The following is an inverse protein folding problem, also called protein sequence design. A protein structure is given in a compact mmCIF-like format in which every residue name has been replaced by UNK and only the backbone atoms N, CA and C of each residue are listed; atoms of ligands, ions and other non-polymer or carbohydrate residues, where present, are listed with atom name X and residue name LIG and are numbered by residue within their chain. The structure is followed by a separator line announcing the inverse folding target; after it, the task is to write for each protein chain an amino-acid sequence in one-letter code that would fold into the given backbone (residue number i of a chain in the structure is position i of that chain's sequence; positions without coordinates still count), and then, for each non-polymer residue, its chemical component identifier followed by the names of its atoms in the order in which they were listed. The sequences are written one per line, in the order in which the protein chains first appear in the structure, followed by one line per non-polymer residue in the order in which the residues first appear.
data_IF_226032903286
#
_entry.id   IF_226032903286
#
_cell.length_a   1.000
_cell.length_b   1.000
_cell.length_c   1.000
_cell.angle_alpha   90.00
_cell.angle_beta   90.00
_cell.angle_gamma   90.00
#
_symmetry.space_group_name_H-M   'P 1'
#
loop_
_entity.id
_entity.type
_entity.pdbx_description
1 polymer ?
#
# COMPACT_ATOMS: atom_id res chain seq x y z
N UNK A 1 -7.43 -78.65 -62.78
CA UNK A 1 -6.32 -78.74 -60.98
C UNK A 1 -6.63 -77.51 -59.76
N UNK A 2 -6.85 -78.23 -58.56
CA UNK A 2 -6.76 -77.74 -57.80
C UNK A 2 -5.89 -77.14 -57.29
N UNK A 3 -5.33 -75.99 -56.30
CA UNK A 3 -3.92 -75.70 -55.49
C UNK A 3 -5.12 -74.93 -54.50
N UNK A 4 -5.13 -75.22 -53.44
CA UNK A 4 -5.71 -74.64 -51.77
C UNK A 4 -4.41 -73.68 -51.81
N UNK A 5 -4.70 -72.28 -51.34
CA UNK A 5 -4.38 -71.74 -50.45
C UNK A 5 -4.68 -71.35 -49.02
N UNK A 6 -3.65 -71.96 -48.06
CA UNK A 6 -3.80 -71.72 -46.77
C UNK A 6 -3.33 -70.46 -46.14
N UNK A 7 -4.59 -70.01 -45.38
CA UNK A 7 -4.39 -68.41 -44.56
C UNK A 7 -4.23 -68.58 -43.62
N UNK A 8 -3.13 -67.36 -42.69
CA UNK A 8 -2.71 -68.07 -41.22
C UNK A 8 -3.10 -66.85 -41.01
N UNK A 9 -3.98 -66.81 -40.06
CA UNK A 9 -4.61 -65.65 -39.03
C UNK A 9 -3.35 -65.48 -38.26
N UNK A 10 -2.63 -64.18 -38.23
CA UNK A 10 -1.88 -63.57 -36.98
C UNK A 10 -3.21 -63.19 -35.95
N UNK A 11 -2.95 -63.59 -34.74
CA UNK A 11 -3.01 -63.13 -33.36
C UNK A 11 -2.51 -62.16 -32.99
N UNK A 12 -2.90 -60.69 -32.80
CA UNK A 12 -2.06 -59.80 -32.64
C UNK A 12 -2.86 -58.98 -30.93
N UNK A 13 -1.95 -59.71 -30.15
CA UNK A 13 -1.98 -59.17 -28.62
C UNK A 13 -1.57 -57.89 -28.21
N UNK A 14 -2.78 -57.21 -28.22
CA UNK A 14 -2.45 -55.60 -27.56
C UNK A 14 -2.54 -55.93 -25.92
N UNK A 15 -1.35 -55.45 -25.72
CA UNK A 15 -0.65 -55.62 -24.33
C UNK A 15 -1.09 -53.69 -23.99
N UNK A 16 -2.67 -53.50 -23.43
CA UNK A 16 -2.99 -51.97 -23.33
C UNK A 16 -1.77 -51.93 -21.93
N UNK A 17 -0.94 -51.09 -21.78
CA UNK A 17 -0.26 -50.52 -20.67
C UNK A 17 -0.85 -49.15 -19.90
N UNK A 18 -1.54 -49.57 -19.21
CA UNK A 18 -2.39 -47.97 -18.01
C UNK A 18 -1.30 -47.24 -17.63
N UNK A 19 -0.95 -46.27 -17.89
CA UNK A 19 0.13 -45.71 -17.14
C UNK A 19 -0.86 -44.66 -16.07
N UNK A 20 -0.88 -45.53 -15.02
CA UNK A 20 -1.28 -43.95 -13.75
C UNK A 20 -0.60 -43.29 -13.49
N UNK A 21 -0.90 -41.90 -13.98
CA UNK A 21 -0.47 -41.05 -13.36
C UNK A 21 -0.98 -40.56 -12.43
N UNK A 22 -0.08 -40.88 -11.40
CA UNK A 22 0.14 -40.57 -9.85
C UNK A 22 -0.36 -38.82 -9.82
N UNK A 23 -1.19 -38.20 -9.76
CA UNK A 23 -0.96 -37.22 -9.07
C UNK A 23 -0.74 -36.80 -7.11
N UNK A 24 0.72 -36.58 -7.59
CA UNK A 24 1.25 -35.89 -6.44
C UNK A 24 0.23 -34.95 -5.58
N UNK A 25 -0.61 -35.02 -4.91
CA UNK A 25 -1.11 -34.37 -3.82
C UNK A 25 -0.36 -33.70 -2.88
N UNK A 26 0.29 -32.46 -3.44
CA UNK A 26 1.44 -31.84 -2.42
C UNK A 26 0.50 -31.34 -1.40
N UNK A 27 -0.18 -31.88 -0.10
CA UNK A 27 -0.54 -31.33 1.17
C UNK A 27 -0.27 -29.71 0.98
N UNK A 28 -0.71 -28.98 0.73
CA UNK A 28 -0.44 -27.67 1.30
C UNK A 28 -0.15 -27.66 2.60
N UNK A 29 1.20 -27.88 3.12
CA UNK A 29 1.69 -27.25 4.47
C UNK A 29 0.98 -26.20 5.22
N UNK A 30 0.02 -25.98 6.36
CA UNK A 30 -0.41 -24.97 6.49
C UNK A 30 0.71 -24.04 6.69
N UNK A 31 0.52 -22.46 6.64
CA UNK A 31 1.71 -21.68 7.22
C UNK A 31 1.93 -21.44 8.72
N UNK A 32 3.36 -21.40 9.06
CA UNK A 32 3.80 -21.28 10.17
C UNK A 32 2.51 -20.28 11.22
N UNK A 33 2.74 -20.64 12.03
CA UNK A 33 1.59 -19.45 13.50
C UNK A 33 2.63 -18.85 14.06
N UNK A 34 3.34 -19.46 14.60
CA UNK A 34 4.56 -19.04 15.45
C UNK A 34 5.85 -19.39 15.52
N UNK A 35 6.89 -18.65 15.20
CA UNK A 35 8.37 -19.16 14.82
C UNK A 35 9.57 -17.65 15.18
N UNK A 36 10.77 -18.67 15.35
CA UNK A 36 12.02 -17.47 15.31
C UNK A 36 12.24 -17.23 14.33
N UNK A 37 12.43 -16.27 13.22
CA UNK A 37 12.89 -15.97 12.23
C UNK A 37 14.55 -16.53 12.35
N UNK A 38 14.72 -17.37 11.46
CA UNK A 38 16.32 -17.82 11.88
C UNK A 38 17.26 -16.95 10.97
N UNK A 39 16.92 -15.69 9.92
CA UNK A 39 18.20 -15.20 9.62
C UNK A 39 18.19 -13.95 10.81
N UNK A 40 17.17 -13.69 11.57
CA UNK A 40 16.92 -11.99 12.14
C UNK A 40 17.03 -12.71 14.04
N UNK A 41 16.64 -13.67 14.19
CA UNK A 41 16.02 -13.61 15.68
C UNK A 41 15.05 -13.58 16.16
N UNK A 42 14.58 -12.57 15.72
CA UNK A 42 12.82 -11.95 15.99
C UNK A 42 11.51 -12.75 15.68
N UNK A 43 10.51 -12.76 16.78
CA UNK A 43 9.45 -13.73 16.51
C UNK A 43 8.49 -13.19 15.68
N UNK A 44 8.32 -14.05 14.75
CA UNK A 44 7.31 -14.00 13.84
C UNK A 44 5.87 -14.87 14.00
N UNK A 45 4.72 -14.17 14.71
CA UNK A 45 3.45 -14.32 14.77
C UNK A 45 2.04 -14.53 13.75
N UNK A 46 1.92 -15.20 13.02
CA UNK A 46 1.08 -15.26 12.02
C UNK A 46 -0.67 -15.12 13.01
N UNK A 47 -1.27 -13.79 12.77
CA UNK A 47 -2.57 -13.40 13.17
C UNK A 47 -3.89 -13.69 12.60
N UNK A 48 -3.90 -14.01 11.44
CA UNK A 48 -5.31 -14.55 10.46
C UNK A 48 -4.80 -16.04 10.47
N UNK A 49 -6.44 -16.59 10.80
CA UNK A 49 -6.48 -18.23 10.74
C UNK A 49 -6.51 -18.81 9.38
N UNK A 50 -7.47 -17.80 8.35
CA UNK A 50 -7.87 -18.93 7.47
C UNK A 50 -6.96 -17.36 6.11
N UNK A 51 -6.70 -17.83 4.67
CA UNK A 51 -5.87 -17.22 3.47
C UNK A 51 -7.14 -16.05 3.84
N UNK A 52 -6.13 -15.54 2.67
CA UNK A 52 -6.94 -14.24 2.73
C UNK A 52 -6.94 -12.68 3.51
N UNK A 53 -6.00 -12.64 4.44
CA UNK A 53 -6.28 -11.66 5.31
C UNK A 53 -5.27 -10.47 4.85
N UNK A 54 -5.14 -9.64 4.88
CA UNK A 54 -4.42 -8.74 4.69
C UNK A 54 -4.36 -7.11 5.85
N UNK A 55 -3.31 -6.55 6.29
CA UNK A 55 -3.26 -4.82 6.31
C UNK A 55 -4.04 -3.77 5.62
N UNK A 56 -4.39 -2.59 6.50
CA UNK A 56 -4.40 -1.75 5.38
C UNK A 56 -3.45 -1.23 4.26
N UNK A 57 -3.61 0.10 3.70
CA UNK A 57 -2.32 0.80 3.16
C UNK A 57 -1.89 1.54 3.63
N UNK A 58 -0.44 1.38 3.85
CA UNK A 58 0.22 1.27 5.05
C UNK A 58 0.03 3.27 5.21
N UNK A 59 -0.61 4.36 4.63
CA UNK A 59 -0.92 5.12 5.57
C UNK A 59 -2.07 5.32 5.90
N UNK A 60 -2.93 4.45 6.17
CA UNK A 60 -4.38 4.30 6.41
C UNK A 60 -4.72 4.15 7.73
N UNK A 61 -5.60 4.74 8.48
CA UNK A 61 -5.48 4.82 9.63
C UNK A 61 -6.24 3.25 10.35
N UNK A 62 -5.31 2.30 10.63
CA UNK A 62 -5.14 0.82 11.22
C UNK A 62 -6.10 1.15 12.80
N UNK A 63 -5.66 1.65 13.32
CA UNK A 63 -5.85 2.01 14.94
C UNK A 63 -6.41 2.57 15.29
N UNK A 64 -7.45 2.21 16.43
CA UNK A 64 -8.17 2.71 17.01
C UNK A 64 -7.47 4.25 17.65
N UNK A 65 -7.85 5.01 18.19
CA UNK A 65 -7.46 6.29 18.84
C UNK A 65 -6.94 5.84 19.78
N UNK A 66 -7.27 5.14 20.58
CA UNK A 66 -6.38 4.72 22.31
C UNK A 66 -4.90 3.49 21.57
N UNK A 67 -5.44 3.22 20.59
CA UNK A 67 -4.21 2.55 19.77
C UNK A 67 -3.78 1.00 20.67
N UNK A 68 -5.11 0.36 20.85
CA UNK A 68 -5.53 -0.70 21.84
C UNK A 68 -6.35 -2.20 20.63
N UNK A 69 -6.85 -1.38 19.39
CA UNK A 69 -7.41 -2.33 18.38
C UNK A 69 -7.00 -1.55 16.92
N UNK A 70 -6.35 -3.08 16.26
CA UNK A 70 -5.90 -2.71 14.76
C UNK A 70 -6.77 -3.55 13.95
N UNK A 71 -7.77 -2.60 12.76
CA UNK A 71 -8.28 -3.13 12.05
C UNK A 71 -7.74 -3.89 10.72
N UNK A 72 -8.14 -4.99 10.44
CA UNK A 72 -7.85 -6.07 9.57
C UNK A 72 -8.67 -6.43 8.43
N UNK A 73 -8.26 -6.69 7.12
CA UNK A 73 -9.08 -7.51 6.43
C UNK A 73 -8.94 -9.16 6.17
N UNK A 74 -10.24 -10.01 6.08
CA UNK A 74 -10.16 -10.87 6.61
C UNK A 74 -10.84 -11.40 4.83
N UNK A 75 -10.31 -12.91 4.88
CA UNK A 75 -11.85 -13.29 3.94
C UNK A 75 -13.09 -13.67 4.11
N UNK A 76 -13.59 -13.12 5.44
CA UNK A 76 -14.89 -13.21 5.76
C UNK A 76 -15.21 -11.92 6.44
N UNK A 77 -14.30 -10.38 5.77
CA UNK A 77 -14.74 -9.37 5.83
C UNK A 77 -13.87 -8.27 6.84
N UNK A 78 -14.27 -7.42 7.10
CA UNK A 78 -13.31 -7.06 8.41
C UNK A 78 -13.69 -7.56 9.59
N UNK A 79 -12.24 -7.23 10.41
CA UNK A 79 -12.24 -7.91 11.43
C UNK A 79 -11.44 -6.67 12.44
N UNK A 80 -11.05 -7.14 13.55
CA UNK A 80 -10.52 -6.34 14.51
C UNK A 80 -9.90 -7.21 15.83
N UNK A 81 -8.16 -6.77 16.13
CA UNK A 81 -7.19 -7.38 16.96
C UNK A 81 -7.19 -6.54 18.14
N UNK A 82 -7.29 -7.15 19.27
CA UNK A 82 -6.56 -6.44 20.42
C UNK A 82 -5.15 -6.40 20.28
N UNK A 83 -4.59 -5.60 20.31
CA UNK A 83 -3.36 -5.16 20.09
C UNK A 83 -2.08 -5.89 21.06
N UNK A 84 -3.10 -5.47 22.52
CA UNK A 84 -2.36 -6.42 23.68
C UNK A 84 -1.89 -7.56 23.47
N UNK A 85 -2.85 -8.62 22.82
CA UNK A 85 -3.07 -9.98 22.37
C UNK A 85 -2.08 -10.51 21.37
N UNK A 86 -1.90 -9.85 20.70
CA UNK A 86 -0.67 -10.05 19.70
C UNK A 86 0.67 -10.75 20.51
N UNK A 87 0.49 -12.18 19.59
CA UNK A 87 1.31 -12.77 19.76
C UNK A 87 0.99 -13.77 21.68
N UNK A 88 -0.12 -13.61 21.73
CA UNK A 88 -0.29 -14.72 22.92
C UNK A 88 -1.40 -15.59 22.19
N UNK A 89 -1.70 -16.84 23.34
CA UNK A 89 -2.96 -17.92 22.92
C UNK A 89 -4.03 -17.65 23.07
N UNK A 90 -4.37 -15.93 23.32
CA UNK A 90 -5.79 -15.59 23.31
C UNK A 90 -5.79 -14.93 22.29
N UNK A 91 -5.40 -14.92 21.64
CA UNK A 91 -5.21 -13.65 20.97
C UNK A 91 -6.55 -14.61 19.47
N UNK A 92 -7.49 -13.50 19.64
CA UNK A 92 -8.80 -13.14 18.56
C UNK A 92 -9.30 -12.19 17.63
N UNK A 93 -9.87 -12.83 16.82
CA UNK A 93 -10.02 -12.29 15.53
C UNK A 93 -11.62 -11.32 15.82
N UNK A 94 -12.26 -10.27 16.11
CA UNK A 94 -13.35 -10.03 16.34
C UNK A 94 -14.17 -9.16 14.99
N UNK A 95 -14.53 -10.05 14.00
CA UNK A 95 -15.23 -9.66 13.13
C UNK A 95 -16.13 -8.77 13.28
N UNK A 96 -16.61 -7.32 12.33
CA UNK A 96 -17.20 -5.99 12.41
C UNK A 96 -17.77 -6.10 11.56
N UNK A 97 -17.94 -6.88 10.25
CA UNK A 97 -18.63 -6.85 9.69
C UNK A 97 -17.81 -7.72 8.54
N UNK A 98 -19.17 -8.83 7.95
CA UNK A 98 -19.02 -9.97 7.16
C UNK A 98 -18.65 -9.23 5.55
N UNK A 99 -19.48 -8.08 5.54
CA UNK A 99 -20.11 -7.63 4.13
C UNK A 99 -19.19 -6.49 3.44
N UNK A 100 -18.79 -5.58 4.14
CA UNK A 100 -17.28 -4.68 4.21
C UNK A 100 -16.14 -5.09 3.47
N UNK A 101 -15.35 -4.98 2.91
CA UNK A 101 -14.38 -5.06 2.40
C UNK A 101 -12.81 -4.07 2.45
N UNK A 102 -13.44 -2.90 2.91
CA UNK A 102 -12.56 -1.68 3.21
C UNK A 102 -13.13 -1.16 4.44
N UNK A 103 -11.99 0.00 4.61
CA UNK A 103 -12.25 0.90 6.06
C UNK A 103 -10.94 1.25 6.34
N UNK A 104 -11.69 2.08 7.49
CA UNK A 104 -10.46 2.33 8.38
C UNK A 104 -10.96 3.10 9.66
N UNK A 105 -10.03 3.59 10.85
CA UNK A 105 -10.49 3.80 11.79
C UNK A 105 -10.63 5.65 12.29
N UNK A 106 -12.08 6.07 12.44
CA UNK A 106 -12.07 7.12 12.85
C UNK A 106 -10.85 7.87 13.58
N UNK A 107 -10.61 8.62 13.41
CA UNK A 107 -8.97 9.40 14.40
C UNK A 107 -9.38 9.72 15.75
N UNK A 108 -10.68 9.66 16.08
CA UNK A 108 -11.45 9.84 17.83
C UNK A 108 -12.50 8.85 17.50
N UNK A 109 -12.04 8.54 18.77
CA UNK A 109 -13.01 7.33 19.45
C UNK A 109 -13.03 5.83 18.95
N UNK A 110 -14.04 5.24 18.81
CA UNK A 110 -14.01 3.46 18.58
C UNK A 110 -14.65 3.27 17.45
N UNK A 111 -14.84 4.39 16.80
CA UNK A 111 -15.88 3.97 15.16
C UNK A 111 -14.87 3.20 13.98
N UNK A 112 -15.07 2.57 13.58
CA UNK A 112 -14.40 2.14 11.87
C UNK A 112 -15.79 2.61 11.10
N UNK A 113 -15.04 3.44 10.00
CA UNK A 113 -15.86 3.51 8.96
C UNK A 113 -15.44 2.39 8.14
N UNK A 114 -16.64 1.90 7.21
CA UNK A 114 -16.91 1.10 6.66
C UNK A 114 -17.27 1.08 5.41
N UNK A 115 -16.55 0.70 4.08
CA UNK A 115 -16.28 0.78 2.49
C UNK A 115 -16.85 -0.88 2.03
N UNK A 116 -17.28 -0.49 1.00
CA UNK A 116 -17.96 -2.14 0.34
C UNK A 116 -16.90 -2.26 -0.82
N UNK A 117 -15.69 -1.30 -1.00
CA UNK A 117 -14.72 -1.66 -2.10
C UNK A 117 -13.68 -1.75 -0.99
N UNK A 118 -12.58 -3.41 -1.77
CA UNK A 118 -11.26 -2.83 -1.08
C UNK A 118 -10.48 -1.85 -1.55
N UNK A 119 -10.30 -0.98 -0.66
CA UNK A 119 -9.61 0.41 -1.11
C UNK A 119 -9.84 1.42 -0.30
N UNK A 120 -9.46 2.41 -0.08
CA UNK A 120 -9.69 3.66 0.46
C UNK A 120 -9.71 5.07 -0.80
N UNK A 121 -9.25 4.86 -1.76
CA UNK A 121 -8.73 5.51 -2.72
C UNK A 121 -10.18 5.94 -3.01
N UNK A 122 -10.65 7.39 -2.36
CA UNK A 122 -11.68 7.33 -2.55
C UNK A 122 -12.36 7.90 -4.17
N UNK A 123 -12.91 6.38 -4.88
CA UNK A 123 -13.66 6.68 -6.09
C UNK A 123 -14.88 5.66 -6.21
N UNK A 124 -15.53 5.49 -5.21
CA UNK A 124 -16.47 4.41 -5.02
C UNK A 124 -17.70 5.55 -5.99
N UNK A 125 -18.00 5.19 -7.41
CA UNK A 125 -19.70 5.91 -7.78
C UNK A 125 -20.74 4.46 -6.70
N UNK A 126 -21.21 4.97 -5.48
CA UNK A 126 -21.71 4.23 -4.72
C UNK A 126 -23.17 5.70 -4.04
N UNK A 127 -23.70 4.69 -3.48
CA UNK A 127 -24.85 5.70 -3.10
C UNK A 127 -24.29 6.72 -1.61
N UNK A 128 -25.19 8.03 -1.67
CA UNK A 128 -24.51 8.80 -0.74
C UNK A 128 -24.51 8.23 0.95
N UNK A 129 -23.16 8.06 1.95
CA UNK A 129 -23.34 7.64 3.37
C UNK A 129 -22.57 6.58 3.37
N UNK A 130 -21.76 6.84 4.28
CA UNK A 130 -21.22 4.96 4.84
C UNK A 130 -21.47 4.59 6.02
N UNK A 131 -21.52 3.36 6.43
CA UNK A 131 -21.59 2.96 8.22
C UNK A 131 -20.41 2.81 8.51
N UNK A 132 -21.01 3.50 10.08
CA UNK A 132 -19.56 3.61 10.49
C UNK A 132 -20.08 2.24 11.92
N UNK A 133 -19.34 1.43 12.49
CA UNK A 133 -19.21 0.27 13.34
C UNK A 133 -18.18 0.53 14.16
N UNK A 134 -19.02 0.54 15.92
CA UNK A 134 -18.38 0.94 17.24
C UNK A 134 -17.46 -0.37 17.34
N UNK A 135 -16.54 -1.12 17.21
CA UNK A 135 -16.09 -1.92 17.80
C UNK A 135 -16.13 -2.41 18.92
N UNK A 136 -15.92 -1.78 19.84
CA UNK A 136 -16.32 -2.55 21.34
C UNK A 136 -18.40 -2.99 21.73
N UNK A 137 -18.93 -2.32 21.15
CA UNK A 137 -20.80 -2.22 21.25
C UNK A 137 -20.98 -3.05 20.45
N UNK A 138 -20.65 -2.86 18.64
CA UNK A 138 -21.06 -3.27 17.74
C UNK A 138 -22.01 -2.60 16.98
N UNK A 139 -22.30 -1.69 17.46
CA UNK A 139 -23.50 -0.22 17.43
C UNK A 139 -23.07 -0.24 15.85
N UNK A 140 -23.91 0.08 15.14
CA UNK A 140 -23.65 0.60 13.77
C UNK A 140 -24.57 2.00 13.67
N UNK A 141 -23.66 3.12 12.78
CA UNK A 141 -24.28 4.77 12.87
C UNK A 141 -24.08 4.81 11.36
N UNK A 142 -25.28 4.54 10.95
CA UNK A 142 -25.29 5.64 8.87
C UNK A 142 -24.72 7.35 9.32
N UNK A 143 -23.52 7.18 8.67
CA UNK A 143 -23.19 8.62 8.65
C UNK A 143 -23.70 8.87 7.21
N UNK A 144 -25.09 9.71 6.90
CA UNK A 144 -25.52 10.24 6.08
C UNK A 144 -24.10 11.34 4.96
N UNK A 145 -24.42 11.62 3.82
CA UNK A 145 -23.72 12.05 2.86
C UNK A 145 -22.37 11.98 3.02
N UNK A 146 -21.77 11.23 3.26
CA UNK A 146 -20.30 10.62 3.50
C UNK A 146 -20.26 9.72 2.11
N UNK A 147 -18.46 10.38 1.50
CA UNK A 147 -18.19 10.04 0.27
C UNK A 147 -16.67 10.05 0.48
N UNK A 148 -16.11 8.84 0.12
CA UNK A 148 -14.61 8.57 0.82
C UNK A 148 -13.88 9.26 2.00
N UNK A 149 -13.00 10.01 2.20
CA UNK A 149 -12.50 9.88 3.41
C UNK A 149 -13.15 10.77 4.59
N UNK A 150 -13.59 10.73 5.89
CA UNK A 150 -13.80 11.05 6.43
C UNK A 150 -12.83 12.08 7.61
N UNK A 151 -12.91 13.62 7.89
CA UNK A 151 -12.24 14.54 8.59
C UNK A 151 -12.00 13.81 9.87
N UNK A 152 -10.93 14.63 10.41
CA UNK A 152 -10.67 14.18 11.95
C UNK A 152 -11.73 13.89 12.87
N UNK A 153 -12.27 15.71 12.48
CA UNK A 153 -13.60 16.02 13.68
C UNK A 153 -14.91 15.37 13.34
N UNK A 154 -15.53 14.87 12.10
CA UNK A 154 -16.61 14.32 11.75
C UNK A 154 -17.09 15.22 11.00
N UNK A 155 -17.28 16.73 10.93
CA UNK A 155 -17.78 17.45 9.62
C UNK A 155 -17.56 17.45 8.51
N UNK A 156 -16.61 17.04 7.87
CA UNK A 156 -16.55 16.78 6.04
C UNK A 156 -16.14 15.55 5.86
N UNK A 157 -16.83 14.65 4.69
CA UNK A 157 -15.82 13.77 3.54
C UNK A 157 -15.01 14.44 2.48
N UNK A 158 -14.66 14.20 1.96
CA UNK A 158 -13.97 13.85 0.50
C UNK A 158 -13.92 13.01 -0.19
N UNK A 159 -13.95 12.93 -1.90
CA UNK A 159 -13.67 12.25 -2.86
C UNK A 159 -12.92 13.04 -3.98
N UNK A 160 -12.32 12.59 -4.66
CA UNK A 160 -12.02 12.69 -5.98
C UNK A 160 -13.49 13.15 -7.00
N UNK A 161 -13.37 14.04 -7.60
CA UNK A 161 -13.94 13.96 -9.14
C UNK A 161 -13.25 14.36 -10.21
N UNK A 162 -12.80 12.69 -10.42
CA UNK A 162 -12.05 12.83 -11.61
C UNK A 162 -12.45 13.14 -13.39
N UNK A 163 -13.69 13.71 -13.19
CA UNK A 163 -14.03 14.40 -14.90
C UNK A 163 -14.74 15.82 -14.36
N UNK A 164 -13.70 16.55 -13.37
CA UNK A 164 -14.00 18.05 -13.13
C UNK A 164 -14.49 18.42 -14.63
N UNK A 165 -15.61 19.67 -14.49
CA UNK A 165 -15.66 20.71 -15.87
C UNK A 165 -15.20 22.25 -15.30
N UNK A 166 -14.55 22.68 -16.49
CA UNK A 166 -14.06 23.93 -16.04
C UNK A 166 -15.07 24.85 -17.14
N UNK A 167 -16.08 25.30 -16.31
CA UNK A 167 -16.86 25.91 -16.19
C UNK A 167 -16.56 27.67 -16.85
N UNK A 168 -15.51 27.99 -16.27
CA UNK A 168 -15.32 29.22 -16.36
C UNK A 168 -13.99 29.28 -16.81
N UNK A 169 -13.90 28.45 -17.96
CA UNK A 169 -12.82 28.71 -18.89
C UNK A 169 -11.47 29.52 -17.23
N UNK A 170 -11.15 29.25 -16.56
CA UNK A 170 -10.33 29.15 -15.37
C UNK A 170 -8.94 28.14 -15.27
N UNK A 171 -9.39 27.35 -15.99
CA UNK A 171 -8.07 26.04 -16.19
C UNK A 171 -7.40 25.68 -17.56
N UNK A 172 -7.08 25.97 -17.92
CA UNK A 172 -6.93 26.46 -19.35
C UNK A 172 -5.68 24.77 -19.38
N UNK A 173 -5.84 24.20 -20.55
CA UNK A 173 -5.11 22.32 -20.50
C UNK A 173 -3.85 22.73 -20.60
N UNK A 174 -2.46 22.22 -19.83
CA UNK A 174 -1.34 22.20 -19.67
C UNK A 174 -0.52 22.22 -21.31
N UNK A 175 0.27 22.98 -21.66
CA UNK A 175 0.84 22.42 -22.36
C UNK A 175 1.56 20.78 -22.96
N UNK A 176 1.22 20.52 -23.79
CA UNK A 176 1.58 18.81 -24.22
C UNK A 176 3.18 18.50 -23.70
N UNK A 177 2.99 17.55 -22.69
CA UNK A 177 5.08 17.38 -22.44
C UNK A 177 5.25 16.46 -23.68
N UNK A 178 6.64 16.37 -24.01
CA UNK A 178 7.30 15.83 -24.86
C UNK A 178 7.14 13.91 -24.47
N UNK A 179 6.81 12.77 -25.31
CA UNK A 179 6.79 11.94 -24.46
C UNK A 179 7.71 11.38 -25.16
N UNK A 180 8.72 10.72 -23.95
CA UNK A 180 10.27 10.58 -23.75
C UNK A 180 10.08 9.02 -23.42
N UNK A 181 10.26 7.93 -24.49
CA UNK A 181 10.28 6.47 -23.72
C UNK A 181 10.92 6.10 -22.30
N UNK A 182 10.36 5.99 -22.03
CA UNK A 182 11.25 5.87 -20.25
C UNK A 182 12.55 4.70 -20.22
N UNK A 183 12.32 3.82 -20.92
CA UNK A 183 13.88 3.03 -21.66
C UNK A 183 14.93 4.32 -21.74
N UNK A 184 14.71 5.21 -22.21
CA UNK A 184 15.78 6.18 -22.81
C UNK A 184 16.37 6.76 -21.47
N UNK A 185 15.56 7.26 -20.77
CA UNK A 185 15.64 7.81 -19.72
C UNK A 185 16.37 7.11 -18.58
N UNK A 186 15.61 5.71 -18.42
CA UNK A 186 15.89 4.90 -17.06
C UNK A 186 17.42 4.26 -17.19
N UNK A 187 18.01 3.77 -18.66
CA UNK A 187 18.80 2.90 -19.31
C UNK A 187 19.47 3.55 -20.26
N UNK A 188 20.07 5.11 -20.73
CA UNK A 188 20.72 5.48 -22.40
C UNK A 188 21.54 4.32 -22.61
N UNK A 189 21.38 4.68 -23.97
CA UNK A 189 21.98 4.07 -24.97
C UNK A 189 21.60 2.14 -24.69
N UNK A 190 20.61 1.73 -23.89
CA UNK A 190 20.39 0.66 -23.60
C UNK A 190 19.29 -0.20 -25.22
N UNK A 191 18.99 -1.15 -25.20
CA UNK A 191 17.53 -2.02 -25.89
C UNK A 191 17.11 -2.98 -24.74
N UNK A 192 15.76 -3.13 -25.19
CA UNK A 192 14.92 -4.07 -23.99
C UNK A 192 15.54 -5.15 -23.69
N UNK A 193 16.23 -5.98 -25.24
CA UNK A 193 17.13 -6.97 -24.78
C UNK A 193 18.25 -6.95 -24.07
N UNK A 194 18.79 -6.24 -23.70
CA UNK A 194 20.14 -5.60 -22.94
C UNK A 194 19.65 -5.61 -21.56
N UNK A 195 18.57 -5.23 -21.00
CA UNK A 195 18.04 -5.50 -19.52
C UNK A 195 17.94 -6.65 -18.93
N UNK A 196 18.28 -6.89 -17.68
CA UNK A 196 17.48 -8.05 -16.96
C UNK A 196 16.07 -7.98 -16.66
N UNK A 197 15.57 -9.01 -16.43
CA UNK A 197 14.11 -8.94 -16.16
C UNK A 197 13.25 -8.12 -15.74
N UNK A 198 13.97 -7.24 -14.56
CA UNK A 198 13.78 -6.87 -13.49
C UNK A 198 13.85 -5.49 -14.41
N UNK A 199 14.74 -5.04 -14.78
CA UNK A 199 14.36 -3.51 -14.92
C UNK A 199 13.57 -3.29 -16.65
N UNK A 200 13.18 -4.67 -17.34
CA UNK A 200 12.32 -4.53 -18.50
C UNK A 200 11.04 -4.10 -17.59
N UNK A 201 10.69 -4.74 -16.61
CA UNK A 201 9.80 -4.55 -15.26
C UNK A 201 9.54 -3.17 -15.06
N UNK A 202 10.91 -2.41 -14.40
CA UNK A 202 10.24 -1.22 -14.22
C UNK A 202 10.84 -0.63 -15.42
N UNK A 203 11.27 -0.78 -16.59
CA UNK A 203 10.56 0.32 -17.59
C UNK A 203 9.53 0.27 -17.87
N UNK A 204 8.49 -1.02 -18.06
CA UNK A 204 7.34 -1.45 -18.58
C UNK A 204 6.21 -0.51 -17.61
N UNK A 205 6.45 -0.76 -16.13
CA UNK A 205 5.60 -0.32 -14.91
C UNK A 205 5.63 1.48 -15.65
N UNK A 206 6.81 2.04 -15.67
CA UNK A 206 7.09 3.69 -15.95
C UNK A 206 6.20 3.75 -17.49
N UNK A 207 6.56 3.30 -18.21
CA UNK A 207 5.77 3.10 -19.32
C UNK A 207 4.26 3.59 -19.15
N UNK A 208 3.34 2.41 -18.33
CA UNK A 208 2.33 2.07 -18.10
C UNK A 208 1.71 3.72 -17.28
N UNK A 209 2.42 4.19 -16.71
CA UNK A 209 2.47 5.43 -15.83
C UNK A 209 2.34 6.55 -16.43
N UNK A 210 2.87 6.66 -17.66
CA UNK A 210 3.43 8.05 -18.51
C UNK A 210 1.76 8.45 -18.87
N UNK A 211 1.29 7.79 -19.57
CA UNK A 211 -0.51 8.11 -19.66
C UNK A 211 -0.89 9.14 -19.24
N UNK A 212 -0.75 9.14 -17.66
CA UNK A 212 -1.66 9.61 -16.57
C UNK A 212 -0.81 11.08 -16.47
N UNK A 213 0.03 11.51 -16.67
CA UNK A 213 0.90 12.60 -16.90
C UNK A 213 1.07 13.22 -18.04
N UNK A 214 0.70 12.36 -19.44
CA UNK A 214 0.78 12.93 -20.40
C UNK A 214 -0.50 13.58 -20.88
N UNK A 215 -1.57 12.89 -20.44
CA UNK A 215 -2.85 13.29 -21.00
C UNK A 215 -3.92 13.35 -19.61
N UNK A 216 -3.39 14.65 -18.80
CA UNK A 216 -3.80 15.15 -17.54
C UNK A 216 -5.46 15.02 -17.63
N UNK A 217 -6.23 14.75 -17.01
CA UNK A 217 -7.75 15.25 -16.79
C UNK A 217 -8.06 15.85 -16.29
N UNK A 218 -8.60 16.96 -16.02
CA UNK A 218 -8.97 18.11 -15.07
C UNK A 218 -9.96 17.08 -13.87
N UNK A 219 -9.78 17.10 -12.67
CA UNK A 219 -10.11 16.67 -11.30
C UNK A 219 -10.18 18.16 -10.21
N UNK A 220 -10.88 17.81 -9.60
CA UNK A 220 -10.97 18.34 -8.05
C UNK A 220 -11.32 17.54 -7.38
N UNK A 221 -11.12 18.30 -5.91
CA UNK A 221 -11.89 17.73 -4.79
C UNK A 221 -13.78 17.88 -4.54
N UNK A 222 -14.37 17.16 -3.80
CA UNK A 222 -15.91 17.60 -3.27
C UNK A 222 -15.81 17.17 -2.11
N UNK A 223 -15.80 18.15 -1.42
CA UNK A 223 -15.96 17.69 0.41
C UNK A 223 -17.46 18.52 0.53
N UNK A 224 -17.81 17.11 1.52
CA UNK A 224 -19.36 17.37 1.76
C UNK A 224 -19.53 17.51 3.13
N UNK A 225 -20.20 18.58 3.58
CA UNK A 225 -20.64 18.98 5.06
C UNK A 225 -21.43 17.86 5.00
N UNK A 226 -21.00 16.82 6.56
CA UNK A 226 -22.25 15.72 7.10
C UNK A 226 -23.15 16.00 7.46
N UNK A 227 -23.45 17.70 8.07
CA UNK A 227 -24.90 17.78 8.42
C UNK A 227 -25.65 17.79 7.88
N UNK A 228 -25.00 18.84 7.26
CA UNK A 228 -26.14 19.18 5.63
C UNK A 228 -26.13 18.72 4.70
N UNK A 229 -25.29 17.93 3.97
CA UNK A 229 -25.09 17.14 3.14
C UNK A 229 -24.19 18.14 1.55
N UNK A 230 -24.45 19.00 2.26
CA UNK A 230 -24.16 20.05 1.07
C UNK A 230 -22.47 19.84 0.55
N UNK A 231 -22.56 19.85 -0.76
CA UNK A 231 -21.29 19.68 -1.51
C UNK A 231 -20.25 21.29 -1.55
N UNK A 232 -18.79 21.27 -2.08
CA UNK A 232 -18.33 22.14 -2.11
C UNK A 232 -17.39 21.76 -3.24
N UNK A 233 -17.49 22.03 -4.35
CA UNK A 233 -16.34 21.44 -5.22
C UNK A 233 -14.96 22.56 -5.21
N UNK A 234 -13.86 22.40 -5.14
CA UNK A 234 -12.67 22.75 -5.46
C UNK A 234 -11.23 22.03 -6.07
N UNK A 235 -10.20 22.71 -5.77
CA UNK A 235 -8.97 22.18 -5.95
C UNK A 235 -8.78 21.50 -7.45
N UNK A 236 -9.31 22.35 -7.71
CA UNK A 236 -8.85 22.32 -9.70
C UNK A 236 -7.95 21.68 -10.15
N UNK A 237 -7.56 21.37 -10.82
CA UNK A 237 -6.06 20.83 -11.47
C UNK A 237 -6.02 19.65 -12.27
N UNK A 238 -5.15 19.86 -13.60
CA UNK A 238 -4.74 18.62 -14.40
C UNK A 238 -3.86 17.61 -13.34
N UNK A 239 -4.33 16.63 -13.62
CA UNK A 239 -3.57 15.10 -13.46
C UNK A 239 -4.31 13.67 -12.96
N UNK A 240 -3.46 13.08 -12.39
CA UNK A 240 -4.17 11.64 -11.48
C UNK A 240 -4.20 11.95 -10.35
N UNK A 241 -5.21 12.41 -9.24
CA UNK A 241 -5.21 12.50 -8.11
C UNK A 241 -5.34 11.21 -7.17
N UNK A 242 -4.27 11.46 -6.12
CA UNK A 242 -4.28 10.19 -5.58
C UNK A 242 -4.23 9.90 -4.14
N UNK A 243 -3.94 9.06 -2.87
CA UNK A 243 -3.63 8.82 -2.09
C UNK A 243 -4.15 9.94 -1.15
N UNK A 244 -5.47 10.14 -1.04
CA UNK A 244 -6.20 11.46 -0.67
C UNK A 244 -6.05 10.98 1.21
N UNK A 245 -5.60 11.70 1.51
CA UNK A 245 -5.57 11.81 3.70
C UNK A 245 -5.97 13.26 3.96
N UNK A 246 -6.91 13.30 4.87
CA UNK A 246 -7.23 14.00 5.88
C UNK A 246 -5.59 14.33 6.91
N UNK A 247 -5.26 15.35 7.42
CA UNK A 247 -4.80 15.39 8.09
C UNK A 247 -5.14 14.76 9.78
N UNK A 248 -4.40 14.07 10.09
CA UNK A 248 -4.74 13.47 11.79
C UNK A 248 -5.45 14.38 12.52
N UNK A 249 -5.13 16.03 12.42
CA UNK A 249 -5.14 16.74 13.59
C UNK A 249 -5.87 18.00 13.24
N UNK A 250 -5.71 18.66 12.26
CA UNK A 250 -6.19 19.80 11.32
C UNK A 250 -7.43 19.19 10.92
N UNK A 251 -8.94 19.34 10.91
CA UNK A 251 -9.65 18.62 10.03
C UNK A 251 -9.52 19.69 8.78
N UNK A 252 -9.32 20.77 8.57
CA UNK A 252 -9.36 21.58 7.38
C UNK A 252 -8.01 21.32 5.91
N UNK A 253 -6.99 20.40 6.54
CA UNK A 253 -6.02 20.38 6.00
C UNK A 253 -6.30 19.19 5.18
N UNK A 254 -5.60 18.84 3.67
CA UNK A 254 -5.77 17.47 2.73
C UNK A 254 -4.38 17.55 1.94
N UNK A 255 -3.78 15.92 2.48
CA UNK A 255 -2.68 15.61 1.75
C UNK A 255 -3.26 14.86 0.19
N UNK A 256 -2.49 15.14 -0.94
CA UNK A 256 -2.67 13.84 -1.69
C UNK A 256 -1.55 14.06 -3.07
N UNK A 257 -1.88 13.14 -3.84
CA UNK A 257 -0.44 12.79 -4.93
C UNK A 257 -1.42 13.16 -6.24
N UNK A 258 -0.09 13.30 -6.98
CA UNK A 258 -0.11 13.40 -8.67
C UNK A 258 0.48 12.07 -9.03
N UNK A 259 -0.46 11.29 -9.53
CA UNK A 259 0.40 10.00 -10.11
C UNK A 259 0.63 10.03 -11.16
N UNK A 260 1.76 9.39 -11.91
CA UNK A 260 2.31 9.45 -12.87
C UNK A 260 4.12 8.63 -13.22
N UNK A 261 4.68 8.74 -14.34
CA UNK A 261 6.01 8.51 -14.07
C UNK A 261 6.74 9.49 -12.94
N UNK A 262 7.23 8.25 -11.90
CA UNK A 262 7.61 8.69 -10.82
C UNK A 262 8.63 9.94 -10.67
N UNK A 263 9.43 9.80 -11.47
CA UNK A 263 10.38 10.99 -11.71
C UNK A 263 10.33 12.00 -12.66
N UNK A 264 8.91 12.16 -13.00
CA UNK A 264 8.68 13.31 -13.91
C UNK A 264 7.47 13.90 -13.14
N UNK A 265 7.11 13.25 -12.43
CA UNK A 265 6.13 14.14 -11.55
C UNK A 265 5.89 14.74 -10.31
N UNK A 266 6.03 16.33 -9.65
CA UNK A 266 5.66 16.97 -8.98
C UNK A 266 4.99 16.23 -7.95
N UNK A 267 5.26 15.15 -7.01
CA UNK A 267 3.89 14.33 -6.80
C UNK A 267 2.98 14.66 -5.26
N UNK A 268 4.02 14.90 -4.09
CA UNK A 268 2.98 15.71 -3.23
C UNK A 268 2.82 16.67 -2.47
N UNK A 269 1.52 16.68 -2.69
CA UNK A 269 0.69 18.33 -2.33
C UNK A 269 -0.55 18.29 -0.98
N UNK A 270 -0.31 19.84 -0.76
CA UNK A 270 -1.18 19.69 0.11
C UNK A 270 -2.65 20.82 -0.30
N UNK A 271 -3.39 21.10 0.57
CA UNK A 271 -4.80 21.40 -0.08
C UNK A 271 -5.61 22.26 0.91
N UNK A 272 -5.90 22.93 1.65
CA UNK A 272 -7.09 23.28 2.92
C UNK A 272 -8.82 22.66 2.21
N UNK A 273 -9.58 22.58 2.89
CA UNK A 273 -10.48 22.11 2.55
C UNK A 273 -11.64 23.34 1.78
N UNK A 274 -11.35 24.62 1.75
CA UNK A 274 -12.32 25.73 1.32
C UNK A 274 -11.28 25.92 -0.19
N UNK A 275 -10.20 25.18 -0.66
CA UNK A 275 -9.54 25.43 -1.81
C UNK A 275 -8.51 25.70 -1.80
N UNK A 276 -8.17 26.89 -0.30
CA UNK A 276 -6.73 27.93 -0.48
C UNK A 276 -5.91 26.83 0.08
N UNK A 277 -4.66 27.47 -0.26
CA UNK A 277 -3.27 27.35 0.42
C UNK A 277 -2.69 25.82 -0.10
N UNK A 278 -3.20 25.46 -1.81
CA UNK A 278 -2.78 24.40 -2.65
C UNK A 278 -1.59 24.52 -2.76
N UNK A 279 -0.15 23.48 -2.42
CA UNK A 279 1.28 23.69 -2.44
C UNK A 279 1.53 22.43 -2.55
N UNK A 280 3.13 22.55 -3.42
CA UNK A 280 3.54 21.58 -3.13
C UNK A 280 4.55 21.38 -1.51
N UNK A 281 4.20 20.02 -1.23
CA UNK A 281 5.14 19.74 0.14
C UNK A 281 6.59 19.42 -0.17
N UNK A 282 6.91 18.55 -1.65
CA UNK A 282 8.50 18.83 -1.74
C UNK A 282 8.50 18.81 -3.52
N UNK A 283 9.15 19.79 -4.16
CA UNK A 283 9.48 20.30 -5.47
C UNK A 283 10.84 19.06 -5.88
N UNK A 284 10.94 18.22 -6.73
CA UNK A 284 12.05 18.04 -7.44
C UNK A 284 13.08 18.93 -7.45
N UNK A 285 14.32 18.69 -7.39
CA UNK A 285 15.23 19.50 -7.14
C UNK A 285 16.16 18.66 -8.63
N UNK A 286 16.24 18.10 -8.78
CA UNK A 286 17.25 17.34 -10.03
C UNK A 286 16.43 16.67 -10.99
N UNK A 287 16.85 16.48 -12.42
CA UNK A 287 16.16 14.95 -13.17
C UNK A 287 16.36 13.60 -12.33
N UNK A 288 15.59 13.15 -12.67
CA UNK A 288 15.44 11.59 -11.96
C UNK A 288 15.39 11.59 -10.98
N UNK A 289 14.82 12.48 -9.96
CA UNK A 289 14.36 12.50 -8.49
C UNK A 289 12.80 11.89 -8.61
N UNK A 290 12.64 10.84 -7.22
CA UNK A 290 11.42 10.63 -7.17
C UNK A 290 11.40 11.15 -5.81
N UNK A 291 9.97 11.33 -5.82
CA UNK A 291 9.30 11.60 -4.25
C UNK A 291 8.39 10.38 -4.27
N UNK A 292 8.54 9.51 -3.55
CA UNK A 292 7.50 8.51 -3.59
C UNK A 292 6.38 8.47 -2.92
N UNK A 293 5.52 7.30 -1.77
CA UNK A 293 4.36 7.27 -1.45
C UNK A 293 4.59 8.22 -0.22
N UNK A 294 3.72 8.54 0.17
CA UNK A 294 3.52 9.95 1.29
C UNK A 294 2.56 9.78 2.53
N UNK A 295 2.89 9.96 3.57
CA UNK A 295 1.88 9.97 4.66
C UNK A 295 2.06 11.09 5.85
N UNK A 296 0.98 11.30 6.89
CA UNK A 296 1.33 12.26 7.80
C UNK A 296 1.69 11.66 8.84
N UNK A 297 2.67 12.47 9.65
CA UNK A 297 2.99 12.35 10.97
C UNK A 297 1.65 12.18 11.93
N UNK A 298 1.95 11.17 12.93
CA UNK A 298 0.48 11.45 13.84
C UNK A 298 -0.09 12.23 14.45
N UNK A 299 1.17 13.23 14.71
CA UNK A 299 0.90 14.77 15.29
C UNK A 299 0.54 15.68 13.84
N UNK A 300 0.19 15.32 12.95
CA UNK A 300 -0.30 16.29 11.77
C UNK A 300 0.55 17.36 10.86
N UNK A 301 2.33 17.34 12.14
CA UNK A 301 3.23 18.41 11.49
C UNK A 301 3.82 17.91 10.30
N UNK A 302 4.00 16.88 9.94
CA UNK A 302 5.18 16.14 9.15
C UNK A 302 4.32 15.63 8.27
N UNK A 303 4.32 15.90 6.75
CA UNK A 303 4.50 14.56 5.56
C UNK A 303 6.48 13.70 5.08
N UNK A 304 5.50 12.69 5.51
CA UNK A 304 6.77 11.85 5.55
C UNK A 304 6.65 11.39 4.03
N UNK A 305 7.81 10.88 3.12
CA UNK A 305 8.19 9.98 2.21
C UNK A 305 9.24 9.64 1.59
N UNK A 306 9.08 8.56 0.83
CA UNK A 306 10.73 8.18 0.27
C UNK A 306 10.98 9.06 -0.74
N UNK A 307 12.29 9.06 -0.51
CA UNK A 307 12.68 9.95 -1.85
C UNK A 307 13.88 9.53 -2.11
N UNK A 308 14.06 9.72 -3.46
CA UNK A 308 15.62 9.37 -4.31
C UNK A 308 15.91 10.48 -5.39
N UNK A 309 17.44 10.41 -4.71
CA UNK A 309 18.44 11.81 -5.49
C UNK A 309 19.18 11.77 -6.26
N UNK A 310 19.65 10.88 -7.07
CA UNK A 310 18.34 10.66 -8.16
C UNK A 310 17.87 9.19 -8.03
N UNK A 311 16.92 8.59 -8.93
CA UNK A 311 16.02 7.54 -9.15
C UNK A 311 17.40 6.38 -8.93
N UNK A 312 16.78 5.40 -8.04
CA UNK A 312 17.64 4.30 -8.01
C UNK A 312 19.50 4.36 -7.57
N UNK A 313 20.13 5.46 -7.23
CA UNK A 313 21.07 5.89 -6.75
C UNK A 313 21.70 6.23 -5.14
N UNK A 314 20.81 7.31 -4.89
CA UNK A 314 20.28 8.13 -3.64
C UNK A 314 19.43 7.64 -3.13
N UNK A 315 19.34 7.01 -1.63
CA UNK A 315 17.63 6.95 -0.91
C UNK A 315 17.95 7.26 0.62
N UNK A 316 16.53 8.08 0.41
CA UNK A 316 16.39 8.61 1.81
C UNK A 316 14.69 8.32 2.38
N UNK A 317 14.71 8.30 3.90
CA UNK A 317 13.81 8.89 4.30
C UNK A 317 13.42 9.87 4.75
N UNK A 318 12.22 10.91 4.04
CA UNK A 318 12.25 11.89 4.57
C UNK A 318 10.74 12.80 4.54
N UNK A 319 10.96 13.77 5.23
CA UNK A 319 10.03 14.72 5.65
C UNK A 319 9.99 16.13 5.74
N UNK A 320 8.62 16.60 5.49
CA UNK A 320 8.62 18.22 5.63
C UNK A 320 7.65 18.46 6.66
N UNK A 321 7.80 19.61 7.54
CA UNK A 321 6.89 20.14 8.36
C UNK A 321 6.22 21.07 7.54
N UNK A 322 4.80 20.89 7.55
CA UNK A 322 3.87 21.52 7.08
C UNK A 322 3.60 23.32 7.29
N UNK A 323 4.16 23.40 8.80
CA UNK A 323 4.12 24.66 9.24
C UNK A 323 5.42 25.47 8.42
N UNK A 324 6.40 24.62 9.03
CA UNK A 324 7.94 25.55 8.53
C UNK A 324 8.71 25.62 7.54
N UNK A 325 7.90 24.56 6.86
CA UNK A 325 8.50 24.30 5.54
C UNK A 325 10.23 23.77 5.66
N UNK A 326 10.64 22.75 7.01
CA UNK A 326 11.53 22.25 7.42
C UNK A 326 11.92 20.87 6.98
N UNK A 327 12.97 20.65 6.29
CA UNK A 327 13.36 19.21 5.66
C UNK A 327 13.94 18.56 6.59
N UNK A 328 13.36 17.23 6.85
CA UNK A 328 14.31 16.47 7.40
C UNK A 328 14.78 15.30 6.35
N UNK A 329 15.85 14.88 6.37
CA UNK A 329 16.33 13.46 5.17
C UNK A 329 17.33 12.60 6.04
N UNK A 330 17.20 11.38 6.65
CA UNK A 330 17.37 10.36 6.87
C UNK A 330 18.42 9.41 5.98
N UNK A 331 19.59 9.70 5.53
CA UNK A 331 20.09 8.31 4.49
C UNK A 331 19.91 7.10 4.78
N UNK A 332 19.71 6.64 3.71
CA UNK A 332 19.19 5.03 3.71
C UNK A 332 19.94 4.49 2.68
N UNK A 333 20.35 3.00 2.91
CA UNK A 333 21.35 2.45 2.33
C UNK A 333 20.60 2.41 0.88
N UNK A 334 21.34 1.37 -0.21
CA UNK A 334 19.88 1.04 -1.00
C UNK A 334 19.75 -0.44 -0.47
N UNK A 335 20.58 -1.39 -0.10
CA UNK A 335 19.92 -2.72 0.72
C UNK A 335 19.09 -2.29 1.84
N UNK A 336 18.91 -1.42 1.87
CA UNK A 336 17.46 -1.07 3.37
C UNK A 336 16.73 -0.09 2.53
N UNK A 337 16.45 -0.21 1.21
CA UNK A 337 15.32 0.28 0.86
C UNK A 337 13.83 -0.64 0.82
N UNK A 338 13.18 -0.01 1.05
CA UNK A 338 11.44 -0.34 1.38
C UNK A 338 10.66 0.50 0.53
N UNK A 339 9.83 -0.03 -0.39
CA UNK A 339 8.99 0.66 -0.80
C UNK A 339 7.45 1.31 -0.04
N UNK A 340 7.03 0.80 0.91
CA UNK A 340 5.99 2.05 1.71
C UNK A 340 6.67 2.25 3.22
N UNK A 341 7.05 2.83 3.97
CA UNK A 341 7.02 3.41 5.13
C UNK A 341 6.20 3.61 5.88
N UNK A 342 6.12 3.30 7.12
CA UNK A 342 5.55 3.57 8.43
C UNK A 342 6.58 4.10 9.69
N UNK A 343 5.33 4.93 10.12
CA UNK A 343 6.10 5.50 11.22
C UNK A 343 5.65 5.18 12.75
N UNK A 344 6.34 5.01 13.85
CA UNK A 344 5.65 5.15 15.21
C UNK A 344 5.03 6.75 15.66
N UNK A 345 3.91 6.42 16.46
CA UNK A 345 3.22 8.05 17.03
C UNK A 345 4.40 9.17 17.36
N UNK A 346 5.53 8.70 17.91
CA UNK A 346 6.55 9.82 17.76
C UNK A 346 7.68 10.12 16.64
N UNK A 347 7.54 9.52 15.66
CA UNK A 347 7.91 9.42 14.79
C UNK A 347 10.23 8.67 14.52
N UNK A 348 9.70 8.02 16.31
CA UNK A 348 11.26 7.69 16.69
C UNK A 348 11.40 5.78 15.80
N UNK A 349 10.55 5.80 15.67
CA UNK A 349 10.51 4.36 14.56
C UNK A 349 9.55 4.69 13.37
N UNK A 350 10.66 3.94 12.51
CA UNK A 350 10.20 3.50 11.11
C UNK A 350 10.22 1.88 10.98
N UNK A 351 9.44 1.71 10.02
CA UNK A 351 9.15 0.15 9.22
C UNK A 351 8.98 0.63 7.41
N UNK A 352 9.69 -0.33 7.27
CA UNK A 352 9.42 -0.45 6.05
C UNK A 352 8.88 -2.08 5.45
N UNK A 353 8.81 -2.30 4.06
CA UNK A 353 8.24 -3.57 3.63
C UNK A 353 9.10 -4.52 3.01
N UNK A 354 10.26 -3.71 2.94
CA UNK A 354 11.47 -3.65 1.98
C UNK A 354 11.25 -3.47 0.37
N UNK A 355 10.36 -4.68 -0.37
CA UNK A 355 10.08 -4.28 -1.65
C UNK A 355 10.75 -5.14 -2.85
N UNK A 356 10.07 -5.09 -4.05
CA UNK A 356 10.03 -5.88 -5.19
C UNK A 356 11.68 -4.97 -5.80
N UNK A 357 12.55 -5.65 -5.78
CA UNK A 357 13.49 -4.96 -6.75
C UNK A 357 13.54 -4.89 -8.15
N UNK A 358 12.79 -5.18 -8.85
CA UNK A 358 12.57 -4.69 -9.93
C UNK A 358 11.65 -3.51 -9.90
N UNK A 359 11.28 -2.84 -8.90
CA UNK A 359 10.48 -1.67 -9.00
C UNK A 359 11.11 -0.41 -8.84
N UNK A 360 12.22 0.05 -7.83
CA UNK A 360 12.93 1.38 -7.98
C UNK A 360 13.96 0.84 -7.59
N UNK A 361 14.42 0.10 -6.56
CA UNK A 361 16.00 -0.19 -6.11
C UNK A 361 15.95 -1.50 -6.19
N UNK A 362 17.38 -2.21 -6.49
CA UNK A 362 17.80 -3.60 -6.29
C UNK A 362 18.36 -3.68 -4.92
N UNK A 363 18.14 -4.69 -4.24
CA UNK A 363 18.48 -4.82 -2.90
C UNK A 363 19.29 -6.20 -3.26
N UNK A 364 20.77 -5.98 -3.06
CA UNK A 364 21.57 -7.60 -2.83
C UNK A 364 21.71 -8.22 -2.29
N UNK A 365 20.83 -8.00 -1.26
CA UNK A 365 20.73 -8.96 0.36
C UNK A 365 19.21 -9.54 0.64
N UNK A 366 18.47 -9.41 -0.94
CA UNK A 366 17.14 -10.05 -0.55
C UNK A 366 15.93 -8.72 -0.12
N UNK A 367 15.22 -9.61 0.07
CA UNK A 367 13.64 -8.31 0.64
C UNK A 367 13.57 -8.35 2.31
N UNK A 368 13.41 -7.63 2.91
CA UNK A 368 13.17 -7.39 4.08
C UNK A 368 11.99 -6.77 4.79
N UNK A 369 11.26 -7.62 5.92
CA UNK A 369 10.97 -5.98 6.80
C UNK A 369 12.18 -5.50 7.50
N UNK A 370 12.21 -4.22 7.13
CA UNK A 370 13.08 -3.18 8.15
C UNK A 370 12.41 -2.30 9.26
N UNK A 371 13.05 -2.36 10.24
CA UNK A 371 12.86 -1.47 11.38
C UNK A 371 14.56 0.04 11.76
N UNK A 372 13.65 0.96 11.45
CA UNK A 372 14.86 2.24 11.77
C UNK A 372 14.28 2.80 13.07
N UNK A 373 15.81 2.95 13.72
CA UNK A 373 15.59 3.93 14.82
C UNK A 373 16.44 5.07 14.60
N UNK A 374 15.52 5.97 14.93
CA UNK A 374 16.72 7.92 15.12
C UNK A 374 17.53 7.66 16.01
N UNK A 375 18.71 8.17 15.43
CA UNK A 375 19.41 8.13 16.51
C UNK A 375 19.38 9.58 17.12
N UNK A 376 20.00 10.02 17.82
CA UNK A 376 20.66 11.48 18.52
C UNK A 376 21.44 11.89 17.29
N UNK A 377 22.27 11.57 16.84
CA UNK A 377 23.07 12.49 15.94
C UNK A 377 22.19 12.41 14.23
N UNK A 378 20.88 12.15 14.51
CA UNK A 378 20.28 12.57 13.19
C UNK A 378 20.28 11.24 11.85
N UNK A 379 21.27 10.36 12.52
CA UNK A 379 21.23 8.79 11.36
C UNK A 379 19.99 8.06 11.71
N UNK A 380 19.83 7.11 11.06
CA UNK A 380 19.24 5.93 11.09
C UNK A 380 19.82 4.26 11.57
N UNK A 381 19.69 3.37 12.71
CA UNK A 381 20.06 2.64 12.85
C UNK A 381 19.26 1.76 12.39
N UNK A 382 19.46 0.61 11.72
CA UNK A 382 18.61 -0.38 10.48
C UNK A 382 18.79 -1.38 11.33
N UNK A 383 17.30 -2.66 11.84
CA UNK A 383 17.45 -3.74 12.02
C UNK A 383 16.22 -4.11 10.75
N UNK A 384 17.34 -5.66 10.54
CA UNK A 384 15.96 -6.68 10.19
C UNK A 384 14.95 -7.12 11.09
N UNK A 385 13.38 -7.29 10.21
CA UNK A 385 13.27 -8.21 11.19
C UNK A 385 12.63 -9.29 10.31
N UNK A 386 12.43 -9.57 9.06
CA UNK A 386 12.11 -11.20 8.59
C UNK A 386 12.14 -11.27 7.49
N UNK A 387 12.51 -12.41 6.93
CA UNK A 387 13.27 -12.61 5.73
C UNK A 387 12.03 -12.53 4.42
N UNK A 388 11.96 -12.13 3.96
CA UNK A 388 10.74 -11.62 2.85
C UNK A 388 10.83 -12.90 1.39
N UNK A 389 12.32 -13.39 1.51
CA UNK A 389 12.49 -13.98 0.47
C UNK A 389 11.29 -14.87 -0.34
N UNK A 390 10.93 -15.39 0.16
CA UNK A 390 9.79 -16.43 -0.24
C UNK A 390 8.22 -15.63 -0.06
N UNK A 391 8.57 -14.19 -0.11
CA UNK A 391 7.38 -13.55 -0.14
C UNK A 391 6.96 -12.84 -1.76
N UNK A 392 5.92 -13.22 -2.29
CA UNK A 392 5.43 -12.67 -3.27
C UNK A 392 4.63 -11.38 -3.54
N UNK A 393 5.89 -10.63 -4.10
CA UNK A 393 5.53 -9.16 -4.22
C UNK A 393 4.95 -8.50 -5.24
N UNK A 394 5.11 -9.84 -6.31
CA UNK A 394 4.74 -9.30 -8.14
C UNK A 394 2.85 -8.98 -8.07
N UNK A 395 2.37 -7.95 -8.22
CA UNK A 395 0.72 -8.05 -7.59
C UNK A 395 0.67 -8.23 -9.05
N UNK A 396 0.60 -8.57 -10.09
CA UNK A 396 0.36 -8.29 -11.48
C UNK A 396 0.46 -9.99 -11.53
N UNK A 397 1.19 -10.63 -11.11
CA UNK A 397 1.34 -12.20 -10.49
C UNK A 397 0.53 -12.74 -9.48
N UNK A 398 -0.26 -11.96 -8.63
CA UNK A 398 -0.99 -12.62 -7.61
C UNK A 398 -0.06 -12.78 -6.64
N UNK A 399 0.75 -11.41 -6.49
CA UNK A 399 1.60 -10.91 -5.48
C UNK A 399 0.94 -9.87 -4.32
N UNK A 400 1.52 -9.78 -3.43
CA UNK A 400 0.76 -8.77 -2.44
C UNK A 400 1.86 -7.75 -1.74
N UNK A 401 1.65 -6.38 -2.03
CA UNK A 401 2.39 -5.76 -0.85
C UNK A 401 2.52 -5.86 0.61
N UNK A 402 3.41 -5.55 1.64
CA UNK A 402 2.79 -6.36 2.85
C UNK A 402 2.47 -4.95 3.43
N UNK A 403 2.62 -4.02 3.51
CA UNK A 403 2.19 -2.31 3.52
C UNK A 403 2.01 -2.62 5.17
N UNK A 404 3.09 -2.41 5.90
CA UNK A 404 3.47 -2.37 7.20
C UNK A 404 2.98 -1.29 8.17
N UNK A 405 2.39 -2.03 9.16
CA UNK A 405 2.27 -0.73 10.87
C UNK A 405 3.00 -1.20 11.61
N UNK A 406 3.37 -0.05 11.90
CA UNK A 406 4.30 -0.02 13.93
C UNK A 406 2.53 0.04 14.76
N UNK A 407 2.89 -0.96 15.44
CA UNK A 407 1.78 -0.80 16.94
C UNK A 407 2.05 0.36 17.82
N UNK A 408 0.78 0.96 18.32
CA UNK A 408 1.15 2.47 18.79
C UNK A 408 2.14 1.50 20.33
N UNK A 409 1.95 0.56 20.88
CA UNK A 409 2.40 0.39 22.10
C UNK A 409 4.07 -0.28 21.48
N UNK A 410 4.67 0.17 20.33
CA UNK A 410 6.24 0.14 20.12
C UNK A 410 6.69 -1.69 19.96
N UNK A 411 5.71 -2.48 19.91
CA UNK A 411 6.00 -4.32 20.38
C UNK A 411 6.04 -4.68 18.78
N UNK A 412 5.42 -4.16 18.09
CA UNK A 412 5.06 -5.20 16.99
C UNK A 412 5.31 -4.27 15.35
N UNK A 413 5.79 -4.87 14.42
CA UNK A 413 5.66 -4.56 13.38
C UNK A 413 4.37 -5.71 12.36
N UNK A 414 3.02 -5.21 12.02
CA UNK A 414 2.21 -5.90 11.83
C UNK A 414 2.09 -5.78 9.99
N UNK A 415 2.35 -6.76 8.92
CA UNK A 415 2.86 -6.71 8.09
C UNK A 415 1.69 -7.63 7.05
N UNK A 416 1.59 -7.81 5.45
CA UNK A 416 0.88 -8.77 5.14
C UNK A 416 1.55 -9.73 4.58
N UNK A 417 1.75 -11.14 4.61
CA UNK A 417 2.60 -11.97 4.05
C UNK A 417 2.17 -13.38 3.50
N UNK A 418 2.75 -13.28 1.97
CA UNK A 418 2.55 -14.65 0.90
C UNK A 418 3.77 -15.42 0.80
N UNK A 419 4.51 -16.27 2.37
CA UNK A 419 5.02 -16.68 2.10
C UNK A 419 4.80 -18.26 1.32
N UNK A 420 3.59 -18.55 1.37
CA UNK A 420 3.33 -20.17 0.05
C UNK A 420 2.60 -19.87 -0.52
N UNK A 421 2.36 -20.13 -1.67
CA UNK A 421 1.67 -19.58 -3.21
C UNK A 421 0.31 -19.85 -2.65
N UNK A 422 -0.93 -18.23 -3.06
CA UNK A 422 -2.14 -18.35 -2.38
C UNK A 422 -2.54 -18.03 -1.15
N UNK A 423 -1.23 -18.69 -0.38
CA UNK A 423 -2.02 -18.66 1.49
C UNK A 423 -1.33 -17.11 1.66
N UNK A 424 -1.87 -15.90 1.72
CA UNK A 424 -2.09 -14.65 2.18
C UNK A 424 -2.52 -14.62 3.70
N UNK A 425 -1.54 -14.62 4.27
CA UNK A 425 -1.86 -13.69 5.94
C UNK A 425 -1.72 -12.30 6.38
N UNK A 426 -2.05 -11.95 7.88
CA UNK A 426 -1.13 -11.04 7.94
C UNK A 426 -0.63 -11.48 9.16
N UNK A 427 0.27 -11.18 9.34
CA UNK A 427 1.76 -11.39 10.53
C UNK A 427 1.85 -9.88 11.38
N UNK A 428 2.73 -10.07 12.42
CA UNK A 428 3.71 -9.56 13.38
C UNK A 428 5.02 -10.29 13.86
N UNK A 429 5.79 -9.20 13.22
CA UNK A 429 7.10 -9.10 13.66
C UNK A 429 6.94 -8.47 15.56
N UNK A 430 7.39 -9.40 16.30
CA UNK A 430 7.78 -8.73 17.49
C UNK A 430 9.62 -7.90 17.37
N UNK A 431 9.19 -6.77 18.12
CA UNK A 431 10.38 -5.74 17.58
C UNK A 431 11.15 -5.96 18.71
N UNK A 432 11.60 -6.73 19.96
CA UNK A 432 12.15 -6.91 20.80
C UNK A 432 12.54 -8.48 20.22
N UNK A 433 13.94 -8.88 20.60
CA UNK A 433 14.55 -9.50 19.89
C UNK A 433 14.34 -11.04 21.24
N UNK A 434 14.23 -12.27 21.63
CA UNK A 434 14.06 -13.21 22.13
C UNK A 434 15.16 -13.94 22.63
#
# INVERSE_FOLDING_TARGET
MSSRAMTWQSMLVGVVATVAAATVFHAQTEPRRDWIDPATGHRVVRITDQAGGSTLYFHDNAFSAAGDRMMLRTSKGIAVVDVARIGSETLTLNTVSETARGGYFARRGRDIYLSAAAGNSGGGRGESGMTAVNVDTKTLRQIAHARGQINADETLSVHKNARAIDRDGKYPLPPPRPIVPQLQRMFPGKQMQDLTADQRYAVTKEDSLAPRALNPGLQSFIFTSLASGEPRETGFQYGDLNHIQFNPVDPQLLLYCHEGTWHEVDRTWIIRTDGSGMRLVHKRTMDMEINGHEWWSWDGRTVWFDLQTPRSQVFWLAGVDVQTGRQTRYRVARDWWGIHFNSSRDDTLFASDGGDPSQVAYSSDGMWINLFRVQPDGTLAREKLVDMSRHNYVTGKGGVEPNVHITPDKKWVVFTGQFEPGQRHVYAVEIAKR
#
